data_IF_192067517489
#
_entry.id   IF_192067517489
#
_cell.length_a   1.000
_cell.length_b   1.000
_cell.length_c   1.000
_cell.angle_alpha   90.00
_cell.angle_beta   90.00
_cell.angle_gamma   90.00
#
_symmetry.space_group_name_H-M   'P 1'
#
loop_
_entity.id
_entity.type
_entity.pdbx_description
1 polymer ?
#
# COMPACT_ATOMS: atom_id res chain seq x y z
N UNK A 1 -27.76 -0.53 -13.87
CA UNK A 1 -27.45 -0.64 -12.90
C UNK A 1 -26.93 1.31 -12.52
N UNK A 2 -26.17 1.70 -13.32
CA UNK A 2 -25.95 3.43 -13.27
C UNK A 2 -27.28 3.64 -14.54
N UNK A 3 -27.98 4.87 -13.64
CA UNK A 3 -29.01 5.58 -14.33
C UNK A 3 -28.63 6.36 -15.90
N UNK A 4 -29.39 6.25 -16.63
CA UNK A 4 -28.07 7.98 -18.01
C UNK A 4 -28.52 9.20 -17.26
N UNK A 5 -27.50 9.39 -17.92
CA UNK A 5 -27.31 10.60 -17.58
C UNK A 5 -26.56 11.16 -15.55
N UNK A 6 -26.33 10.12 -15.13
CA UNK A 6 -25.64 9.91 -13.61
C UNK A 6 -24.20 10.09 -13.56
N UNK A 7 -23.35 10.37 -13.32
CA UNK A 7 -21.91 10.04 -13.01
C UNK A 7 -21.77 10.01 -11.87
N UNK A 8 -20.87 8.49 -11.68
CA UNK A 8 -20.74 7.90 -11.05
C UNK A 8 -19.21 7.46 -10.89
N UNK A 9 -18.54 8.08 -9.62
CA UNK A 9 -16.93 8.26 -9.51
C UNK A 9 -16.92 7.17 -8.76
N UNK A 10 -15.86 5.62 -9.10
CA UNK A 10 -15.26 5.22 -8.13
C UNK A 10 -13.96 4.83 -8.53
N UNK A 11 -13.21 4.54 -6.86
CA UNK A 11 -12.04 4.88 -6.50
C UNK A 11 -11.24 3.66 -5.93
N UNK A 12 -10.42 3.21 -7.37
CA UNK A 12 -9.74 1.89 -6.69
C UNK A 12 -8.64 2.72 -5.83
N UNK A 13 -8.07 1.70 -4.72
CA UNK A 13 -6.69 2.12 -4.16
C UNK A 13 -6.02 1.17 -3.81
N UNK A 14 -5.33 0.15 -5.21
CA UNK A 14 -4.30 -0.51 -5.56
C UNK A 14 -3.81 -0.10 -6.69
N UNK A 15 -2.46 -0.30 -6.88
CA UNK A 15 -1.54 0.40 -7.90
C UNK A 15 -2.07 -0.82 -9.04
N UNK A 16 -1.69 -2.24 -8.76
CA UNK A 16 -1.94 -3.13 -9.25
C UNK A 16 -3.38 -3.26 -10.11
N UNK A 17 -4.53 -2.44 -9.38
CA UNK A 17 -5.92 -2.29 -10.24
C UNK A 17 -5.55 -1.16 -11.01
N UNK A 18 -4.90 -0.11 -10.64
CA UNK A 18 -4.81 0.99 -12.06
C UNK A 18 -4.04 0.34 -13.14
N UNK A 19 -2.90 -0.42 -13.30
CA UNK A 19 -2.20 -1.33 -14.12
C UNK A 19 -3.02 -2.53 -14.60
N UNK A 20 -4.30 -2.89 -14.11
CA UNK A 20 -5.24 -3.72 -14.53
C UNK A 20 -6.33 -3.24 -15.58
N UNK A 21 -6.81 -2.15 -14.77
CA UNK A 21 -8.05 -1.37 -15.70
C UNK A 21 -7.14 -0.80 -16.68
N UNK A 22 -5.83 -0.05 -16.74
CA UNK A 22 -5.59 0.55 -17.48
C UNK A 22 -5.01 -0.67 -18.91
N UNK A 23 -4.62 -1.84 -18.57
CA UNK A 23 -4.22 -2.91 -19.43
C UNK A 23 -5.38 -3.44 -20.35
N UNK A 24 -6.30 -3.47 -19.46
CA UNK A 24 -7.72 -4.17 -19.78
C UNK A 24 -8.72 -3.06 -20.63
N UNK A 25 -8.33 -1.90 -20.57
CA UNK A 25 -9.05 -1.17 -21.31
C UNK A 25 -10.25 -0.78 -20.48
N UNK A 26 -10.69 -0.94 -19.32
CA UNK A 26 -11.78 -1.21 -18.53
C UNK A 26 -12.69 0.79 -18.66
N UNK A 27 -11.60 1.13 -18.48
CA UNK A 27 -12.27 2.46 -18.82
C UNK A 27 -13.13 3.15 -20.07
N UNK A 28 -12.64 2.45 -20.82
CA UNK A 28 -13.74 2.47 -22.53
C UNK A 28 -14.81 1.50 -22.62
N UNK A 29 -14.17 0.29 -22.25
CA UNK A 29 -15.33 -0.78 -21.82
C UNK A 29 -17.04 -0.27 -21.44
N UNK A 30 -16.81 0.58 -19.96
CA UNK A 30 -17.29 0.80 -19.28
C UNK A 30 -18.88 2.01 -19.53
N UNK A 31 -19.71 2.01 -19.52
CA UNK A 31 -20.79 2.96 -19.80
C UNK A 31 -20.22 4.25 -19.55
N UNK A 32 -21.02 4.89 -20.75
CA UNK A 32 -20.58 6.92 -19.98
C UNK A 32 -21.11 7.19 -18.78
N UNK A 33 -20.68 8.23 -17.76
CA UNK A 33 -20.71 8.19 -16.58
C UNK A 33 -19.77 7.59 -15.45
N UNK A 34 -19.48 6.41 -15.89
CA UNK A 34 -18.52 5.64 -14.75
C UNK A 34 -17.29 5.79 -15.23
N UNK A 35 -16.76 6.42 -13.63
CA UNK A 35 -15.58 7.11 -13.91
C UNK A 35 -14.45 6.22 -12.91
N UNK A 36 -13.59 5.42 -13.33
CA UNK A 36 -12.80 4.95 -12.78
C UNK A 36 -11.61 5.71 -12.53
N UNK A 37 -11.17 6.85 -11.20
CA UNK A 37 -10.21 6.82 -10.32
C UNK A 37 -9.40 6.58 -9.78
N UNK A 38 -8.10 6.79 -9.49
CA UNK A 38 -7.15 6.46 -8.99
C UNK A 38 -6.45 7.20 -7.41
N UNK A 39 -6.79 6.26 -6.65
CA UNK A 39 -6.36 6.71 -4.89
C UNK A 39 -5.18 6.85 -4.83
N UNK A 40 -4.54 6.91 -3.69
CA UNK A 40 -3.53 6.58 -2.82
C UNK A 40 -3.05 5.06 -2.95
N UNK A 41 -2.77 4.07 -3.80
CA UNK A 41 -2.58 2.82 -4.16
C UNK A 41 -1.26 2.36 -3.65
N UNK A 42 -0.55 3.38 -3.88
CA UNK A 42 1.03 2.86 -3.87
C UNK A 42 2.04 3.90 -2.81
N UNK A 43 2.37 2.71 -1.93
CA UNK A 43 3.44 3.17 -0.44
C UNK A 43 4.03 3.88 -0.95
N UNK A 44 4.84 3.56 -2.04
CA UNK A 44 6.31 4.48 -2.44
C UNK A 44 6.12 5.60 -3.24
N UNK A 45 5.10 6.02 -3.57
CA UNK A 45 4.18 7.25 -4.00
C UNK A 45 3.74 8.29 -2.98
N UNK A 46 3.37 8.07 -1.92
CA UNK A 46 2.76 7.97 -1.11
C UNK A 46 4.05 8.59 0.30
N UNK A 47 5.24 8.13 -0.57
CA UNK A 47 6.70 8.31 1.06
C UNK A 47 6.46 10.00 1.24
N UNK A 48 6.36 10.11 2.13
CA UNK A 48 7.03 11.82 2.40
C UNK A 48 8.20 12.03 2.50
N UNK A 49 8.91 13.12 1.85
CA UNK A 49 10.10 13.61 1.41
C UNK A 49 11.04 13.85 2.69
N UNK A 50 10.38 13.79 3.81
CA UNK A 50 11.35 14.01 5.11
C UNK A 50 11.74 12.77 5.14
N UNK A 51 11.00 11.52 5.47
CA UNK A 51 11.38 9.86 5.19
C UNK A 51 12.50 9.96 4.23
N UNK A 52 12.59 10.35 2.83
CA UNK A 52 13.57 10.25 1.97
C UNK A 52 14.85 10.86 2.14
N UNK A 53 14.81 12.08 2.79
CA UNK A 53 16.09 12.87 3.79
C UNK A 53 16.60 12.32 4.60
N UNK A 54 15.99 11.47 5.51
CA UNK A 54 16.50 10.80 6.43
C UNK A 54 17.48 9.46 6.09
N UNK A 55 16.54 8.84 4.55
CA UNK A 55 17.36 7.86 4.29
C UNK A 55 18.41 8.23 3.69
N UNK A 56 18.70 9.36 2.82
CA UNK A 56 19.71 9.88 2.23
C UNK A 56 21.07 10.27 3.25
N UNK A 57 20.43 11.04 4.24
CA UNK A 57 21.52 11.40 4.85
C UNK A 57 22.21 10.06 5.64
N UNK A 58 21.47 9.02 5.81
CA UNK A 58 22.08 7.52 6.15
C UNK A 58 23.14 7.08 5.02
N UNK A 59 22.86 7.33 3.77
CA UNK A 59 23.21 7.15 3.03
C UNK A 59 24.78 7.65 2.19
N UNK A 60 25.03 9.10 2.90
CA UNK A 60 26.05 9.96 2.67
C UNK A 60 27.35 9.52 3.74
N UNK A 61 27.06 8.13 5.16
CA UNK A 61 27.20 7.70 5.59
C UNK A 61 28.57 6.28 5.71
N UNK A 62 29.50 6.33 5.47
CA UNK A 62 30.27 5.66 4.85
C UNK A 62 30.51 4.36 5.65
N UNK A 63 29.55 3.89 6.96
CA UNK A 63 29.71 3.12 7.60
C UNK A 63 28.64 2.15 7.80
N UNK A 64 27.92 2.60 6.43
CA UNK A 64 26.42 2.38 6.14
C UNK A 64 25.80 1.61 4.94
N UNK A 65 24.88 0.80 4.71
CA UNK A 65 24.33 -0.08 3.37
C UNK A 65 23.08 0.49 3.50
N UNK A 66 22.82 1.19 2.56
CA UNK A 66 20.76 1.38 1.99
C UNK A 66 20.15 0.35 1.54
N UNK A 67 19.58 -1.08 2.24
CA UNK A 67 18.84 -2.00 1.47
C UNK A 67 17.64 -1.30 1.24
N UNK A 68 17.12 -1.59 -0.05
CA UNK A 68 15.56 -0.84 -0.46
C UNK A 68 15.28 -1.71 -1.72
N UNK A 69 14.11 -1.72 -2.03
CA UNK A 69 13.28 -2.05 -2.87
C UNK A 69 13.89 -1.30 -4.10
N UNK A 70 13.55 -1.71 -5.77
CA UNK A 70 14.29 -0.75 -6.97
C UNK A 70 13.61 0.43 -7.09
N UNK A 71 11.82 0.45 -6.85
CA UNK A 71 10.95 1.71 -6.84
C UNK A 71 11.47 2.55 -6.03
N UNK A 72 12.20 2.21 -5.18
CA UNK A 72 12.45 3.75 -4.15
C UNK A 72 13.63 4.33 -5.02
N UNK A 73 14.34 3.89 -5.62
CA UNK A 73 15.49 4.76 -6.35
C UNK A 73 15.13 5.74 -7.08
N UNK A 74 14.43 5.93 -7.21
CA UNK A 74 13.97 7.09 -7.94
C UNK A 74 12.84 8.39 -7.04
N UNK A 75 12.35 7.68 -6.36
CA UNK A 75 11.88 8.96 -5.12
C UNK A 75 12.51 9.78 -4.39
N UNK A 76 12.17 11.36 -4.90
CA UNK A 76 12.98 12.56 -4.68
C UNK A 76 12.74 12.57 -3.03
N UNK A 77 13.81 12.76 -2.45
CA UNK A 77 13.36 13.76 -1.20
C UNK A 77 13.77 15.10 -1.95
N UNK A 78 14.57 16.09 -0.40
CA UNK A 78 14.42 17.65 -1.24
C UNK A 78 15.12 17.84 -1.36
N UNK A 79 16.66 17.41 -2.10
CA UNK A 79 17.65 17.85 -3.15
C UNK A 79 18.25 16.65 -3.65
N UNK A 80 17.85 15.71 -3.57
CA UNK A 80 18.55 14.51 -4.23
C UNK A 80 17.58 13.24 -4.20
N UNK A 81 17.70 12.24 -5.13
CA UNK A 81 17.38 10.95 -4.47
C UNK A 81 18.38 9.61 -4.34
N UNK A 82 18.16 8.76 -4.13
CA UNK A 82 18.95 7.21 -3.77
C UNK A 82 20.10 6.53 -5.50
N UNK A 83 18.55 7.13 -6.34
CA UNK A 83 19.87 7.04 -7.96
C UNK A 83 21.01 7.72 -7.87
N UNK A 84 20.84 9.15 -7.43
CA UNK A 84 21.75 10.34 -7.48
C UNK A 84 23.31 10.22 -6.08
N UNK A 85 22.63 9.62 -5.03
CA UNK A 85 23.37 9.33 -3.82
C UNK A 85 24.21 8.43 -4.38
N UNK A 86 23.66 7.25 -5.19
CA UNK A 86 24.70 5.78 -5.60
C UNK A 86 25.34 6.77 -6.66
N UNK A 87 25.64 7.41 -7.38
CA UNK A 87 26.49 8.09 -8.93
C UNK A 87 27.30 8.60 -7.89
N UNK A 88 27.10 9.21 -6.46
CA UNK A 88 28.18 9.97 -5.83
C UNK A 88 29.12 8.68 -4.89
N UNK A 89 28.33 7.61 -5.10
CA UNK A 89 29.48 6.89 -4.35
C UNK A 89 28.79 6.19 -2.92
N UNK A 90 27.51 6.39 -2.82
CA UNK A 90 26.77 6.02 -1.30
C UNK A 90 26.77 4.31 -1.56
N UNK A 91 26.62 3.56 -0.95
CA UNK A 91 25.98 2.13 -1.08
C UNK A 91 25.10 1.74 -1.19
N UNK A 92 24.45 1.96 -2.03
CA UNK A 92 22.96 1.38 -2.44
C UNK A 92 22.79 -0.20 -2.17
N UNK A 93 22.00 -0.94 -2.05
CA UNK A 93 22.30 -2.22 -2.17
C UNK A 93 20.56 -2.59 -2.58
N UNK A 94 20.01 -2.97 -3.99
CA UNK A 94 18.91 -3.27 -4.35
C UNK A 94 18.53 -4.69 -3.94
N UNK A 95 17.07 -5.36 -2.84
CA UNK A 95 16.86 -6.18 -3.15
C UNK A 95 15.41 -6.23 -3.60
N UNK A 96 15.33 -7.53 -3.66
CA UNK A 96 13.84 -8.10 -4.19
C UNK A 96 12.88 -9.07 -3.32
N UNK A 97 13.52 -9.30 -2.02
CA UNK A 97 12.99 -9.60 -0.91
C UNK A 97 13.48 -9.01 0.31
N UNK A 98 12.45 -8.51 1.45
CA UNK A 98 13.30 -8.38 2.91
C UNK A 98 14.14 -8.86 3.24
N UNK A 99 13.96 -10.71 3.13
CA UNK A 99 15.01 -11.48 3.71
C UNK A 99 16.50 -11.28 3.42
N UNK A 100 16.43 -10.89 2.12
CA UNK A 100 18.02 -10.44 1.29
C UNK A 100 19.12 -9.51 2.65
N UNK A 101 18.34 -8.56 3.84
CA UNK A 101 19.01 -8.13 4.17
C UNK A 101 19.81 -8.91 5.82
N UNK A 102 19.57 -10.60 5.88
CA UNK A 102 20.56 -11.08 6.69
C UNK A 102 21.31 -11.29 5.69
N UNK A 103 21.57 -11.89 4.16
CA UNK A 103 22.82 -12.51 3.78
C UNK A 103 23.78 -11.11 3.77
N UNK A 104 22.87 -10.09 3.51
CA UNK A 104 23.48 -8.70 3.19
C UNK A 104 24.55 -8.26 4.74
N UNK A 105 23.75 -8.63 6.00
CA UNK A 105 24.42 -7.91 7.04
C UNK A 105 26.15 -9.10 7.18
N UNK A 106 25.24 -10.62 6.47
CA UNK A 106 26.94 -11.38 7.10
C UNK A 106 28.04 -11.20 6.02
N UNK A 107 27.54 -10.61 5.64
CA UNK A 107 28.43 -10.08 4.13
C UNK A 107 29.06 -9.12 4.38
N UNK A 108 28.66 -7.54 5.05
CA UNK A 108 29.42 -7.16 5.68
C UNK A 108 29.22 -6.62 7.46
N UNK A 109 30.07 -7.19 7.93
CA UNK A 109 29.77 -7.60 9.38
C UNK A 109 29.83 -6.30 9.84
N UNK A 110 31.03 -5.21 9.36
CA UNK A 110 31.42 -3.98 9.89
C UNK A 110 30.42 -2.99 9.02
N UNK A 111 29.30 -2.84 8.40
CA UNK A 111 28.32 -1.89 8.09
C UNK A 111 27.70 -1.77 8.82
N UNK A 112 26.44 -0.98 9.01
CA UNK A 112 25.47 -0.86 9.17
C UNK A 112 24.44 -0.97 8.09
N UNK A 113 23.45 -1.67 8.04
CA UNK A 113 22.22 -2.47 6.98
C UNK A 113 21.39 -1.72 7.33
N UNK A 114 20.82 -0.31 6.53
CA UNK A 114 19.75 0.10 6.77
C UNK A 114 18.62 -0.13 5.87
N UNK A 115 17.57 -0.96 6.16
CA UNK A 115 16.73 -1.39 5.18
C UNK A 115 15.41 -0.13 5.09
N UNK A 116 15.10 0.29 3.84
CA UNK A 116 13.85 0.94 3.90
C UNK A 116 12.59 0.55 4.11
N UNK A 117 12.66 0.43 5.03
CA UNK A 117 11.12 -0.62 5.48
C UNK A 117 9.58 0.03 5.14
N UNK A 118 9.12 0.01 4.19
CA UNK A 118 8.12 0.76 3.63
C UNK A 118 7.02 0.31 2.92
N UNK A 119 5.78 -0.07 2.80
CA UNK A 119 5.01 -0.98 2.28
C UNK A 119 2.98 -0.76 2.94
N UNK A 120 2.55 -1.16 2.11
CA UNK A 120 0.93 -1.94 2.62
C UNK A 120 1.16 -2.98 3.70
N UNK A 121 -0.12 -3.30 3.99
CA UNK A 121 -0.05 -4.78 4.80
C UNK A 121 -0.07 -5.44 4.31
N UNK A 122 0.57 -5.88 3.00
CA UNK A 122 1.03 -7.12 2.41
C UNK A 122 2.09 -7.12 2.62
N UNK A 123 3.25 -6.07 2.46
CA UNK A 123 4.57 -5.70 2.34
C UNK A 123 4.85 -5.71 4.17
N UNK A 124 4.03 -5.31 5.23
CA UNK A 124 4.15 -4.94 6.38
C UNK A 124 4.78 -5.99 6.89
N UNK A 125 3.19 -7.19 6.59
CA UNK A 125 3.72 -8.67 7.38
C UNK A 125 5.12 -9.52 6.86
N UNK A 126 5.26 -9.35 5.36
CA UNK A 126 6.90 -9.83 5.07
C UNK A 126 7.74 -8.85 5.63
N UNK A 127 7.87 -8.03 6.12
CA UNK A 127 9.06 -7.29 6.72
C UNK A 127 8.65 -7.32 8.05
N UNK A 128 7.80 -7.45 8.77
CA UNK A 128 7.61 -8.59 9.77
C UNK A 128 8.70 -9.72 10.44
N UNK A 129 7.82 -10.75 9.29
CA UNK A 129 8.82 -12.03 9.61
C UNK A 129 10.29 -11.73 9.54
N UNK A 130 10.77 -10.48 8.51
CA UNK A 130 11.75 -10.77 8.27
C UNK A 130 12.63 -9.62 9.49
N UNK A 131 11.83 -8.63 10.47
CA UNK A 131 12.40 -8.62 11.78
C UNK A 131 12.69 -9.59 12.64
N UNK A 132 11.76 -10.64 12.76
CA UNK A 132 11.67 -11.60 13.28
C UNK A 132 13.04 -12.65 13.22
N UNK A 133 13.28 -12.72 11.62
CA UNK A 133 14.39 -13.55 10.93
C UNK A 133 15.75 -12.88 11.50
N UNK A 134 15.96 -11.83 11.68
CA UNK A 134 16.77 -10.84 12.00
C UNK A 134 17.01 -10.94 13.78
N UNK A 135 16.64 -10.70 13.87
CA UNK A 135 16.18 -11.04 15.76
C UNK A 135 16.35 -12.43 15.97
N UNK A 136 16.21 -13.59 15.94
CA UNK A 136 16.32 -14.89 15.62
C UNK A 136 17.90 -14.58 15.51
N UNK A 137 17.93 -14.63 14.15
CA UNK A 137 20.06 -14.65 13.70
C UNK A 137 20.81 -13.74 15.13
N UNK A 138 20.66 -13.21 15.74
CA UNK A 138 21.21 -12.26 16.77
C UNK A 138 21.99 -11.21 16.00
N UNK A 139 21.50 -11.22 14.72
CA UNK A 139 22.06 -9.64 14.25
C UNK A 139 22.10 -8.54 14.66
N UNK A 140 23.32 -7.78 14.82
CA UNK A 140 23.15 -6.72 15.37
C UNK A 140 23.24 -5.16 14.71
N UNK A 141 23.67 -5.46 13.23
CA UNK A 141 23.98 -4.48 12.46
C UNK A 141 23.11 -4.37 11.16
N UNK A 142 21.76 -4.67 11.60
CA UNK A 142 20.44 -4.28 10.68
C UNK A 142 19.78 -3.62 11.12
N UNK A 143 19.30 -2.22 10.81
CA UNK A 143 18.42 -1.54 11.08
C UNK A 143 16.96 -1.03 10.21
N UNK A 144 16.19 -0.65 10.93
CA UNK A 144 14.88 -0.72 9.58
C UNK A 144 14.34 0.60 10.17
N UNK A 145 14.40 1.26 8.66
CA UNK A 145 13.85 2.59 8.70
C UNK A 145 12.60 2.74 8.15
N UNK A 146 11.43 2.75 9.25
CA UNK A 146 9.84 2.42 9.00
C UNK A 146 9.38 3.64 8.67
N UNK A 147 8.45 3.45 7.54
CA UNK A 147 7.37 4.20 7.24
C UNK A 147 6.30 3.56 6.15
N UNK A 148 5.79 2.29 7.11
CA UNK A 148 4.50 1.39 6.97
C UNK A 148 3.64 2.29 6.95
N UNK A 149 2.37 2.03 6.38
CA UNK A 149 1.07 2.99 5.43
C UNK A 149 -0.16 2.28 5.99
N UNK A 150 -1.08 2.24 6.14
CA UNK A 150 -2.59 0.93 6.46
C UNK A 150 -3.21 2.20 5.17
N UNK A 151 -4.16 0.97 4.98
CA UNK A 151 -5.13 1.85 3.88
C UNK A 151 -6.14 2.04 4.40
N UNK A 152 -7.17 1.14 5.17
CA UNK A 152 -8.09 2.07 6.02
C UNK A 152 -7.74 3.77 6.49
N UNK A 153 -7.24 3.75 7.19
CA UNK A 153 -7.28 5.31 7.88
C UNK A 153 -7.01 6.12 6.20
N UNK A 154 -5.93 6.14 5.65
CA UNK A 154 -6.05 6.66 4.07
C UNK A 154 -7.65 6.71 3.76
N UNK A 155 -8.61 6.00 3.56
CA UNK A 155 -9.80 5.93 3.34
C UNK A 155 -10.59 6.36 3.80
N UNK A 156 -10.38 6.94 5.41
CA UNK A 156 -11.16 7.81 5.69
C UNK A 156 -10.60 9.04 5.77
N UNK A 157 -9.19 9.57 5.51
CA UNK A 157 -9.07 10.68 5.43
C UNK A 157 -9.38 11.32 3.94
N UNK A 158 -9.29 10.28 3.54
CA UNK A 158 -9.69 10.74 1.82
C UNK A 158 -11.64 11.15 1.59
N UNK A 159 -12.16 10.35 2.76
CA UNK A 159 -13.88 10.38 2.90
C UNK A 159 -14.34 12.05 3.86
N UNK A 160 -12.89 11.82 4.67
CA UNK A 160 -13.39 13.26 5.89
C UNK A 160 -12.80 14.51 5.23
N UNK A 161 -12.16 14.95 3.95
CA UNK A 161 -11.71 15.79 2.86
C UNK A 161 -12.56 16.26 1.85
N UNK A 162 -13.42 14.88 1.74
CA UNK A 162 -14.24 14.85 0.64
C UNK A 162 -13.51 15.30 -1.00
N UNK A 163 -12.62 15.04 -0.82
CA UNK A 163 -11.66 15.56 -2.34
C UNK A 163 -12.39 14.93 -3.10
N UNK A 164 -12.73 15.16 -4.64
CA UNK A 164 -13.19 15.00 -5.51
C UNK A 164 -14.50 13.84 -5.92
N UNK A 165 -14.85 14.23 -4.75
CA UNK A 165 -16.49 13.51 -4.60
C UNK A 165 -16.32 11.95 -5.55
N UNK A 166 -16.35 10.75 -4.28
CA UNK A 166 -16.16 9.53 -4.31
C UNK A 166 -18.09 8.73 -3.89
N UNK A 167 -18.51 8.23 -4.98
CA UNK A 167 -19.27 7.40 -4.81
C UNK A 167 -19.10 5.49 -4.54
N UNK A 168 -17.75 5.26 -4.41
CA UNK A 168 -17.63 4.60 -4.38
C UNK A 168 -16.09 3.86 -4.05
N UNK A 169 -15.98 2.80 -3.59
CA UNK A 169 -14.24 2.12 -3.49
C UNK A 169 -13.96 0.49 -3.97
N UNK A 170 -13.04 0.41 -5.20
CA UNK A 170 -12.61 -0.77 -5.23
C UNK A 170 -11.34 -1.29 -4.38
N UNK A 171 -11.59 -1.85 -3.37
CA UNK A 171 -10.79 -2.25 -2.25
C UNK A 171 -9.43 -3.15 -2.47
N UNK A 172 -8.27 -3.12 -2.01
CA UNK A 172 -7.29 -3.76 -2.53
C UNK A 172 -6.97 -5.08 -2.34
N UNK A 173 -7.42 -6.53 -3.57
CA UNK A 173 -7.36 -7.62 -2.80
C UNK A 173 -6.42 -7.73 -2.04
N UNK A 174 -4.88 -7.61 -2.36
CA UNK A 174 -4.02 -8.39 -1.55
C UNK A 174 -3.71 -7.76 0.13
N UNK A 175 -3.97 -6.36 0.10
CA UNK A 175 -3.99 -5.91 1.29
C UNK A 175 -5.41 -6.48 2.57
N UNK A 176 -6.14 -6.94 1.61
CA UNK A 176 -7.34 -7.51 1.86
C UNK A 176 -7.54 -8.96 2.52
N UNK A 177 -6.13 -10.11 1.59
CA UNK A 177 -5.95 -10.90 1.84
C UNK A 177 -5.18 -11.31 3.66
N UNK A 178 -4.63 -9.77 3.74
CA UNK A 178 -4.15 -9.63 4.79
C UNK A 178 -4.62 -9.37 6.57
N UNK A 179 -5.56 -7.74 6.13
CA UNK A 179 -6.64 -7.82 6.82
C UNK A 179 -7.95 -8.33 7.06
N UNK A 180 -8.12 -8.70 6.02
CA UNK A 180 -9.70 -8.95 5.92
C UNK A 180 -10.82 -8.30 5.41
N UNK A 181 -11.99 -7.98 5.88
CA UNK A 181 -13.19 -7.48 5.37
C UNK A 181 -13.54 -6.34 6.80
N UNK A 182 -13.20 -7.03 8.18
CA UNK A 182 -13.85 -6.58 9.23
C UNK A 182 -13.29 -5.22 9.16
N UNK A 183 -11.98 -4.96 8.91
CA UNK A 183 -11.46 -3.08 9.27
C UNK A 183 -11.57 -2.38 8.16
N UNK A 184 -12.85 -2.53 6.68
CA UNK A 184 -13.41 -1.52 6.31
C UNK A 184 -15.20 -1.40 5.99
N UNK A 185 -15.44 -1.68 7.63
CA UNK A 185 -16.83 -1.95 8.04
C UNK A 185 -17.25 -0.48 8.01
N UNK A 186 -15.78 0.69 8.19
CA UNK A 186 -16.58 2.16 8.56
C UNK A 186 -17.19 2.42 7.25
N UNK A 187 -16.96 1.97 5.85
CA UNK A 187 -17.22 2.22 4.93
C UNK A 187 -18.60 2.61 4.81
N UNK A 188 -19.80 1.43 5.01
CA UNK A 188 -20.78 1.27 5.18
C UNK A 188 -21.60 1.73 6.06
N UNK A 189 -20.82 1.64 7.37
CA UNK A 189 -21.49 1.75 8.54
C UNK A 189 -21.37 3.43 9.20
N UNK A 190 -19.87 4.25 8.76
CA UNK A 190 -19.96 5.78 9.24
C UNK A 190 -20.51 6.55 8.10
N UNK A 191 -19.80 6.41 6.74
CA UNK A 191 -20.20 6.93 5.71
C UNK A 191 -21.07 6.79 4.69
N UNK A 192 -21.89 5.58 4.69
CA UNK A 192 -22.66 4.89 3.73
C UNK A 192 -21.73 4.92 2.74
N UNK A 193 -20.84 4.32 2.16
CA UNK A 193 -20.02 4.57 1.08
C UNK A 193 -20.48 2.70 0.98
N UNK A 194 -20.21 2.13 -0.79
CA UNK A 194 -20.54 1.14 -0.84
C UNK A 194 -19.11 0.93 -1.57
N UNK A 195 -18.58 -0.17 -0.84
CA UNK A 195 -17.50 -0.60 -2.16
C UNK A 195 -17.42 -2.15 -1.67
N UNK A 196 -16.27 -2.67 -2.32
CA UNK A 196 -15.74 -4.23 -2.78
C UNK A 196 -14.58 -4.50 -3.07
N UNK A 197 -14.27 -5.40 -2.24
CA UNK A 197 -13.16 -6.40 -2.60
C UNK A 197 -12.25 -7.17 -3.78
N UNK A 198 -11.68 -6.68 -4.43
CA UNK A 198 -11.87 -7.09 -5.69
C UNK A 198 -10.20 -7.80 -5.99
N UNK A 199 -10.23 -8.90 -7.04
CA UNK A 199 -9.25 -9.31 -7.29
C UNK A 199 -8.47 -8.76 -8.56
N UNK A 200 -7.82 -9.01 -9.76
CA UNK A 200 -6.64 -8.09 -9.69
C UNK A 200 -6.75 -8.30 -11.28
N UNK A 201 -7.97 -9.50 -12.38
CA UNK A 201 -8.31 -9.56 -13.50
C UNK A 201 -9.26 -8.47 -13.76
N UNK A 202 -9.39 -8.26 -15.20
CA UNK A 202 -10.48 -7.43 -15.68
C UNK A 202 -11.83 -7.70 -15.27
N UNK A 203 -11.94 -9.32 -15.25
CA UNK A 203 -13.33 -9.70 -14.59
C UNK A 203 -14.31 -9.24 -13.47
N UNK A 204 -12.96 -9.88 -12.54
CA UNK A 204 -12.72 -9.76 -11.32
C UNK A 204 -13.37 -7.92 -10.98
N UNK A 205 -12.17 -6.82 -11.20
CA UNK A 205 -13.15 -6.16 -11.05
C UNK A 205 -14.13 -5.12 -11.68
N UNK A 206 -14.51 -5.60 -12.84
CA UNK A 206 -16.03 -5.72 -13.04
C UNK A 206 -17.00 -6.14 -12.26
N UNK A 207 -16.53 -7.39 -11.90
CA UNK A 207 -17.55 -7.70 -11.07
C UNK A 207 -17.68 -7.08 -9.67
N UNK A 208 -16.50 -6.34 -9.34
CA UNK A 208 -16.84 -5.68 -7.86
C UNK A 208 -17.28 -4.06 -8.34
N UNK A 209 -17.07 -3.70 -9.60
CA UNK A 209 -17.89 -2.58 -10.34
C UNK A 209 -19.33 -2.50 -10.42
N UNK A 210 -19.44 -4.19 -10.51
CA UNK A 210 -21.32 -4.20 -10.64
C UNK A 210 -21.73 -4.30 -9.33
N UNK A 211 -20.99 -5.14 -8.37
CA UNK A 211 -20.99 -5.33 -7.01
C UNK A 211 -21.76 -3.97 -6.73
N UNK A 212 -20.76 -2.65 -6.28
CA UNK A 212 -21.26 -1.12 -5.83
C UNK A 212 -21.96 -0.66 -6.30
N UNK A 213 -22.15 -0.84 -8.04
CA UNK A 213 -23.39 -0.10 -8.53
C UNK A 213 -24.95 -0.73 -7.86
N UNK A 214 -24.30 -2.34 -8.03
CA UNK A 214 -25.97 -2.73 -6.64
C UNK A 214 -26.25 -1.95 -5.84
N UNK A 215 -25.34 -1.99 -5.18
CA UNK A 215 -25.29 -1.48 -3.40
C UNK A 215 -25.96 -0.05 -3.48
N UNK A 216 -25.25 1.21 -4.83
CA UNK A 216 -26.12 2.39 -4.38
C UNK A 216 -27.52 1.98 -5.11
N UNK A 217 -27.92 1.59 -6.19
CA UNK A 217 -28.92 1.34 -6.70
C UNK A 217 -30.26 0.38 -5.92
N UNK A 218 -29.75 -0.06 -4.32
CA UNK A 218 -30.61 -0.55 -3.42
C UNK A 218 -30.79 0.35 -2.08
N UNK A 219 -29.21 1.03 -2.12
CA UNK A 219 -29.02 1.59 -0.45
C UNK A 219 -28.48 0.64 0.60
N UNK A 220 -28.31 -0.27 -0.28
CA UNK A 220 -27.97 -1.55 0.93
C UNK A 220 -26.14 -1.57 0.86
N UNK A 221 -25.80 -0.71 1.87
CA UNK A 221 -24.29 -0.63 1.86
C UNK A 221 -23.36 -1.88 2.68
N UNK A 222 -22.51 -2.93 1.94
CA UNK A 222 -21.53 -3.49 2.95
C UNK A 222 -20.28 -3.27 2.35
N UNK A 223 -19.40 -4.23 3.26
CA UNK A 223 -17.81 -4.63 2.46
C UNK A 223 -18.30 -5.65 1.46
N UNK A 224 -18.59 -5.24 -0.06
CA UNK A 224 -18.82 -6.77 -1.09
C UNK A 224 -17.21 -7.26 -1.16
N UNK A 225 -17.33 -8.16 -1.50
CA UNK A 225 -16.30 -9.18 -1.39
C UNK A 225 -16.10 -10.22 -2.46
N UNK A 226 -15.88 -9.36 -3.85
CA UNK A 226 -15.97 -10.84 -5.12
C UNK A 226 -14.58 -11.83 -4.96
N UNK A 227 -13.55 -11.15 -4.38
CA UNK A 227 -12.50 -11.95 -4.48
C UNK A 227 -12.40 -13.23 -2.82
N UNK A 228 -13.45 -13.56 -3.01
CA UNK A 228 -13.29 -14.37 -1.27
C UNK A 228 -12.90 -15.91 -1.48
N UNK A 229 -12.54 -16.64 -3.08
CA UNK A 229 -10.98 -17.12 -3.05
C UNK A 229 -10.45 -17.42 -2.37
N UNK A 230 -9.79 -15.73 -1.63
CA UNK A 230 -8.87 -15.89 -1.38
C UNK A 230 -9.25 -14.73 0.27
N UNK A 231 -9.76 -13.78 0.11
CA UNK A 231 -9.83 -13.23 1.27
C UNK A 231 -11.07 -13.52 2.36
N UNK A 232 -10.34 -13.91 3.50
CA UNK A 232 -11.45 -14.24 4.49
C UNK A 232 -11.73 -13.15 5.28
N UNK A 233 -13.32 -13.10 5.87
CA UNK A 233 -13.64 -11.76 6.60
C UNK A 233 -12.43 -11.34 7.84
N UNK A 234 -12.03 -12.13 8.60
CA UNK A 234 -10.96 -11.68 8.88
C UNK A 234 -9.79 -11.84 9.03
N UNK A 235 -9.61 -11.82 7.74
CA UNK A 235 -7.86 -11.63 6.88
C UNK A 235 -7.21 -12.80 7.18
N UNK A 236 -5.73 -12.79 7.19
CA UNK A 236 -4.63 -13.66 7.74
C UNK A 236 -4.22 -13.45 9.43
N UNK A 237 -4.78 -14.13 10.46
CA UNK A 237 -5.09 -14.32 11.64
C UNK A 237 -3.44 -14.20 12.13
N UNK A 238 -2.45 -14.96 11.66
CA UNK A 238 -1.10 -14.75 11.90
C UNK A 238 -0.25 -13.49 11.53
N UNK A 239 -0.59 -13.46 9.99
CA UNK A 239 -0.11 -11.95 9.86
C UNK A 239 -0.33 -10.99 10.48
N UNK A 240 -1.71 -10.66 11.14
CA UNK A 240 -1.75 -9.63 12.33
C UNK A 240 -1.33 -9.92 13.19
N UNK A 241 -1.81 -10.74 13.94
CA UNK A 241 -0.30 -11.41 15.42
C UNK A 241 0.61 -10.67 15.07
N UNK A 242 1.68 -11.55 14.34
CA UNK A 242 2.74 -11.00 13.91
C UNK A 242 3.37 -8.99 13.71
N UNK A 243 2.58 -8.59 13.19
CA UNK A 243 2.65 -7.08 12.75
C UNK A 243 2.14 -6.70 14.47
N UNK A 244 1.54 -7.06 14.64
CA UNK A 244 1.05 -6.09 16.08
C UNK A 244 2.01 -6.72 17.76
N UNK A 245 2.55 -7.44 17.29
CA UNK A 245 4.04 -8.12 18.00
C UNK A 245 5.27 -6.91 17.80
N UNK A 246 5.27 -6.75 16.59
CA UNK A 246 6.07 -5.63 16.01
C UNK A 246 6.14 -4.81 15.89
N UNK A 247 4.80 -3.90 15.39
CA UNK A 247 4.64 -3.05 15.16
C UNK A 247 3.26 -1.84 16.11
N UNK A 248 3.72 -0.72 16.15
CA UNK A 248 2.64 0.16 16.93
C UNK A 248 2.19 1.15 15.92
N UNK A 249 0.57 1.22 16.34
CA UNK A 249 -0.50 2.62 14.63
C UNK A 249 0.29 3.76 15.68
N UNK A 250 0.90 4.60 14.60
CA UNK A 250 0.91 5.84 15.27
C UNK A 250 0.63 6.92 13.82
N UNK A 251 0.80 8.50 13.90
CA UNK A 251 0.31 9.40 13.15
C UNK A 251 1.23 9.28 12.24
N UNK A 252 1.23 9.57 11.13
CA UNK A 252 2.81 9.72 9.95
C UNK A 252 1.91 10.26 8.34
N UNK A 253 2.75 11.35 7.86
CA UNK A 253 3.06 11.84 6.97
C UNK A 253 2.72 10.97 5.99
N UNK A 254 1.79 11.54 5.13
CA UNK A 254 1.53 10.67 3.69
C UNK A 254 1.46 11.96 2.55
N UNK A 255 2.48 11.66 1.73
CA UNK A 255 2.59 12.64 0.27
C UNK A 255 1.91 13.04 -0.42
N UNK A 256 1.37 14.29 -0.87
CA UNK A 256 -0.02 14.80 -1.21
C UNK A 256 -1.42 14.44 -0.89
N UNK A 257 -1.31 14.03 1.09
CA UNK A 257 -2.49 13.93 1.99
C UNK A 257 -2.37 14.70 3.08
N UNK A 258 -1.04 14.50 3.85
CA UNK A 258 -0.86 15.35 4.85
C UNK A 258 -0.62 14.21 6.47
N UNK A 259 -0.94 14.82 7.50
CA UNK A 259 -0.74 13.74 8.46
C UNK A 259 -2.53 13.16 9.18
#
# INVERSE_FOLDING_TARGET
LHKPGETVRLMEVCGTHTVSIFREGLRQLLPSGIELVSGPGCPVCVTDQTYMDKALAYAERDDVIIATFGDMLKVPGSYSSLSEAQTKGAHIHVIYTPLEVVELSKKYPEKKIVFLAIGFETTIAVICATVKAVHAAGLKNVFFLVSHKLVPPALRALLDKQEGHIDGFILPGHVSVIIGEEPYQFLPEEYHIPSCIAGFDGLEILSAIANILEQRKTSNFIVGNTYHSVVMQKGNPVAQAMIKEVYDVCDDAWRGIGV
#
